data_IF_047867547362
#
_entry.id   IF_047867547362
#
_cell.length_a   1.000
_cell.length_b   1.000
_cell.length_c   1.000
_cell.angle_alpha   90.00
_cell.angle_beta   90.00
_cell.angle_gamma   90.00
#
_symmetry.space_group_name_H-M   'P 1'
#
loop_
_entity.id
_entity.type
_entity.pdbx_description
1 polymer ?
#
# COMPACT_ATOMS: atom_id res chain seq x y z
N UNK A 1 -5.29 2.54 2.20
CA UNK A 1 -3.99 2.41 1.73
C UNK A 1 -3.55 1.18 1.17
N UNK A 2 -3.29 1.43 -0.69
CA UNK A 2 -3.45 0.33 -1.36
C UNK A 2 -2.26 -0.36 -1.14
N UNK A 3 -1.18 0.17 -0.53
CA UNK A 3 -0.01 -0.69 -0.31
C UNK A 3 0.09 -1.81 1.05
N UNK A 4 -1.24 -1.93 1.66
CA UNK A 4 -1.75 -2.88 2.35
C UNK A 4 -2.49 -4.24 2.36
N UNK A 5 -2.99 -4.05 0.84
CA UNK A 5 -3.21 -5.03 -0.28
C UNK A 5 -2.11 -6.00 -0.64
N UNK A 6 -0.85 -5.03 -0.93
CA UNK A 6 -0.23 -6.02 -1.75
C UNK A 6 0.92 -6.32 -0.52
N UNK A 7 0.91 -6.22 0.49
CA UNK A 7 2.15 -7.06 1.39
C UNK A 7 1.81 -6.09 2.97
N UNK A 8 2.32 -7.20 3.74
CA UNK A 8 2.38 -7.23 5.33
C UNK A 8 3.67 -6.25 5.69
N UNK A 9 4.66 -6.61 5.13
CA UNK A 9 5.89 -5.48 5.57
C UNK A 9 5.32 -4.74 5.20
N UNK A 10 4.36 -3.65 6.52
CA UNK A 10 4.39 -1.85 6.20
C UNK A 10 4.73 -1.13 7.06
N UNK A 11 5.57 -0.18 7.03
CA UNK A 11 5.76 0.86 8.13
C UNK A 11 5.07 1.98 7.31
N UNK A 12 4.22 3.05 8.87
CA UNK A 12 3.79 4.28 7.95
C UNK A 12 4.80 5.07 8.57
N UNK A 13 5.39 6.43 7.48
CA UNK A 13 5.75 7.29 8.06
C UNK A 13 4.94 8.60 7.97
N UNK A 14 4.33 9.20 8.80
CA UNK A 14 3.04 9.92 8.66
C UNK A 14 3.90 11.54 9.15
N UNK A 15 4.40 12.12 7.97
CA UNK A 15 5.12 13.22 8.14
C UNK A 15 4.13 14.51 7.89
N UNK A 16 5.01 15.30 8.34
CA UNK A 16 4.48 16.57 8.34
C UNK A 16 3.62 17.49 9.30
N UNK A 17 3.88 16.49 10.53
CA UNK A 17 2.98 16.64 12.16
C UNK A 17 3.38 18.27 12.59
N UNK A 18 4.58 18.83 12.53
CA UNK A 18 4.71 20.18 12.50
C UNK A 18 3.78 21.50 12.09
N UNK A 19 3.70 21.19 11.01
CA UNK A 19 2.89 21.85 10.18
C UNK A 19 1.32 21.77 10.20
N UNK A 20 1.13 19.96 10.13
CA UNK A 20 -0.13 19.91 10.97
C UNK A 20 -0.59 20.41 12.22
N UNK A 21 0.04 20.49 13.39
CA UNK A 21 0.02 21.40 14.41
C UNK A 21 -0.07 22.68 14.25
N UNK A 22 0.74 23.00 12.85
CA UNK A 22 0.38 24.72 13.07
C UNK A 22 -0.84 25.23 12.59
N UNK A 23 -1.34 23.97 11.22
CA UNK A 23 -2.51 23.94 11.20
C UNK A 23 -3.69 24.50 11.95
N UNK A 24 -3.10 23.94 12.82
CA UNK A 24 -4.25 23.57 14.27
C UNK A 24 -4.77 22.09 14.14
N UNK A 25 -3.81 21.10 13.26
CA UNK A 25 -4.66 19.96 13.05
C UNK A 25 -4.12 18.73 14.32
N UNK A 26 -4.60 18.13 14.69
CA UNK A 26 -3.86 17.32 15.68
C UNK A 26 -4.14 16.18 15.69
N UNK A 27 -3.13 14.54 15.45
CA UNK A 27 -3.73 13.75 14.28
C UNK A 27 -3.16 12.65 15.51
N UNK A 28 -3.87 11.75 16.04
CA UNK A 28 -3.97 10.37 16.56
C UNK A 28 -3.53 9.68 15.69
N UNK A 29 -1.89 9.04 16.27
CA UNK A 29 -1.09 8.16 15.28
C UNK A 29 -0.73 7.03 15.94
N UNK A 30 -1.34 6.70 17.19
CA UNK A 30 -1.69 5.86 18.14
C UNK A 30 -3.18 4.96 17.47
N UNK A 31 -4.26 6.09 17.46
CA UNK A 31 -5.37 5.41 16.80
C UNK A 31 -5.22 4.87 15.31
N UNK A 32 -4.65 5.55 14.34
CA UNK A 32 -3.91 5.45 12.82
C UNK A 32 -3.32 4.30 13.03
N UNK A 33 -2.58 3.37 14.24
CA UNK A 33 -2.15 2.81 13.97
C UNK A 33 -2.36 1.60 14.40
N UNK A 34 -3.57 1.46 14.94
CA UNK A 34 -4.75 0.37 15.39
C UNK A 34 -5.87 0.26 14.09
N UNK A 35 -5.71 1.03 13.62
CA UNK A 35 -6.98 1.17 12.48
C UNK A 35 -6.63 0.58 10.95
N UNK A 36 -4.87 1.29 10.99
CA UNK A 36 -4.08 0.76 10.06
C UNK A 36 -3.31 -1.07 10.37
N UNK A 37 -3.63 -1.40 11.42
CA UNK A 37 -3.06 -2.59 11.76
C UNK A 37 -1.27 -2.52 11.38
N UNK A 38 -0.52 -1.57 11.30
CA UNK A 38 0.80 -1.43 10.95
C UNK A 38 1.59 -0.52 11.76
N UNK A 39 2.72 -0.47 11.83
CA UNK A 39 3.60 0.35 12.53
C UNK A 39 3.48 2.09 12.50
N UNK A 40 2.89 3.02 12.78
CA UNK A 40 2.50 4.40 12.22
C UNK A 40 3.71 5.38 13.25
N UNK A 41 5.01 5.90 12.24
CA UNK A 41 5.52 7.02 12.65
C UNK A 41 5.38 8.64 12.34
N UNK A 42 4.78 9.17 13.62
CA UNK A 42 4.82 10.49 13.50
C UNK A 42 5.60 11.11 13.20
N UNK A 43 6.62 11.92 11.76
CA UNK A 43 7.68 12.67 11.64
C UNK A 43 7.64 13.81 11.17
N UNK A 44 8.61 14.81 11.49
CA UNK A 44 8.65 15.94 10.83
C UNK A 44 10.43 15.98 10.08
N UNK A 45 10.11 15.40 9.37
CA UNK A 45 11.29 14.55 7.89
C UNK A 45 12.26 15.68 7.68
N UNK A 46 12.38 16.93 7.46
CA UNK A 46 12.93 17.98 7.22
C UNK A 46 13.42 18.39 8.61
N UNK A 47 13.08 18.62 9.82
CA UNK A 47 13.61 18.25 10.97
C UNK A 47 14.90 17.28 11.35
N UNK A 48 15.17 16.25 10.76
CA UNK A 48 15.28 14.92 11.42
C UNK A 48 14.20 14.12 12.23
N UNK A 49 13.43 14.26 13.11
CA UNK A 49 12.40 14.05 13.60
C UNK A 49 11.77 13.08 13.51
N UNK A 50 12.07 11.86 13.86
CA UNK A 50 10.91 11.02 13.76
C UNK A 50 11.62 9.58 12.75
N UNK A 51 12.94 10.23 12.18
CA UNK A 51 13.87 9.49 10.96
C UNK A 51 14.44 7.72 12.21
N UNK A 52 15.05 8.56 13.76
CA UNK A 52 15.17 7.16 13.72
C UNK A 52 14.50 6.09 14.35
N UNK A 53 13.24 6.85 14.81
CA UNK A 53 12.18 5.95 14.49
C UNK A 53 11.68 5.32 14.37
N UNK A 54 11.52 5.84 12.97
CA UNK A 54 10.94 5.22 11.69
C UNK A 54 12.02 4.15 11.42
N UNK A 55 13.63 4.13 11.07
CA UNK A 55 14.50 3.07 10.80
C UNK A 55 14.37 1.96 11.96
N UNK A 56 14.01 2.17 13.33
CA UNK A 56 13.76 1.11 13.97
C UNK A 56 12.81 0.33 13.90
N UNK A 57 11.19 0.85 13.38
CA UNK A 57 10.28 -0.25 13.64
C UNK A 57 10.55 -0.65 11.82
N UNK A 58 10.87 -0.25 10.71
CA UNK A 58 11.76 -0.96 9.72
C UNK A 58 12.51 -2.23 10.15
N UNK A 59 13.31 -1.69 10.86
CA UNK A 59 13.99 -3.48 11.21
C UNK A 59 13.35 -4.32 11.93
N UNK A 60 12.24 -3.56 12.81
CA UNK A 60 11.40 -4.57 13.73
C UNK A 60 10.28 -5.43 12.48
N UNK A 61 9.85 -4.83 11.72
CA UNK A 61 9.14 -5.45 10.48
C UNK A 61 9.80 -6.68 9.81
N UNK A 62 11.19 -5.84 9.56
CA UNK A 62 11.77 -6.16 8.40
C UNK A 62 12.36 -8.16 9.19
N UNK A 63 13.04 -8.06 10.86
CA UNK A 63 12.86 -9.19 10.85
C UNK A 63 11.73 -10.27 11.57
N UNK A 64 10.59 -9.46 11.28
CA UNK A 64 9.49 -10.35 12.05
C UNK A 64 9.19 -10.28 13.34
N UNK A 65 9.81 -9.24 13.99
CA UNK A 65 9.77 -8.69 15.28
C UNK A 65 8.42 -8.08 15.89
N UNK A 66 8.17 -7.02 14.80
CA UNK A 66 6.57 -6.92 14.50
C UNK A 66 5.62 -7.22 13.80
N UNK A 67 4.96 -8.16 13.76
CA UNK A 67 4.06 -8.78 13.00
C UNK A 67 2.72 -8.25 12.48
N UNK A 68 2.98 -7.31 11.69
CA UNK A 68 1.21 -6.63 10.73
C UNK A 68 0.50 -6.97 10.56
N UNK A 69 -0.75 -6.41 10.81
CA UNK A 69 -1.95 -7.32 10.58
C UNK A 69 -2.71 -6.27 9.77
N UNK A 70 -2.19 -5.68 8.74
CA UNK A 70 -2.55 -4.36 7.53
C UNK A 70 -4.21 -5.20 7.75
N UNK A 71 -5.18 -3.55 7.91
CA UNK A 71 -6.65 -3.81 7.61
C UNK A 71 -6.96 -3.77 6.26
N UNK A 72 -6.87 -4.91 5.52
CA UNK A 72 -7.73 -4.67 4.24
C UNK A 72 -9.03 -4.51 4.29
N UNK A 73 -9.37 -4.55 2.68
CA UNK A 73 -10.79 -4.22 2.45
C UNK A 73 -11.32 -5.77 2.46
N UNK A 74 -12.35 -5.61 3.39
CA UNK A 74 -12.83 -6.49 4.29
C UNK A 74 -13.85 -7.33 2.90
N UNK A 75 -14.28 -8.57 2.43
CA UNK A 75 -15.28 -9.01 1.32
C UNK A 75 -16.48 -8.06 0.74
N UNK A 76 -16.04 -7.66 -0.15
CA UNK A 76 -17.24 -6.71 -1.22
C UNK A 76 -18.47 -7.56 -1.33
N UNK A 77 -19.57 -6.85 -1.98
CA UNK A 77 -20.80 -7.60 -2.09
C UNK A 77 -20.22 -8.97 -2.59
N UNK A 78 -21.69 -9.95 -3.14
CA UNK A 78 -21.09 -11.11 -3.67
C UNK A 78 -21.11 -11.18 -5.39
N UNK A 79 -21.64 -9.80 -5.82
CA UNK A 79 -21.75 -9.82 -6.82
C UNK A 79 -19.80 -9.06 -7.15
N UNK A 80 -19.66 -8.32 -6.57
CA UNK A 80 -18.10 -7.91 -6.85
C UNK A 80 -17.22 -8.80 -6.44
N UNK A 81 -17.17 -9.98 -5.33
CA UNK A 81 -16.59 -10.65 -5.57
C UNK A 81 -16.25 -11.97 -5.99
N UNK A 82 -18.08 -12.19 -6.90
CA UNK A 82 -17.53 -13.20 -7.77
C UNK A 82 -16.97 -12.49 -9.08
N UNK A 83 -16.99 -11.13 -9.23
CA UNK A 83 -16.68 -10.64 -10.50
C UNK A 83 -14.91 -10.98 -9.85
N UNK A 84 -14.52 -10.41 -9.16
CA UNK A 84 -12.89 -10.84 -8.98
C UNK A 84 -12.34 -12.21 -8.76
N UNK A 85 -12.92 -12.95 -8.48
CA UNK A 85 -12.81 -14.24 -8.23
C UNK A 85 -12.49 -14.65 -9.69
N UNK A 86 -13.74 -14.62 -10.69
CA UNK A 86 -13.70 -14.77 -12.35
C UNK A 86 -12.32 -14.26 -13.22
N UNK A 87 -12.29 -13.29 -12.54
CA UNK A 87 -10.62 -12.64 -13.39
C UNK A 87 -9.26 -12.77 -12.18
N UNK A 88 -9.66 -13.62 -11.53
CA UNK A 88 -8.43 -13.84 -11.06
C UNK A 88 -7.56 -15.24 -10.83
N UNK A 89 -9.19 -16.15 -11.26
CA UNK A 89 -8.99 -17.42 -11.46
C UNK A 89 -8.50 -17.26 -13.22
N UNK A 90 -8.67 -15.73 -14.24
CA UNK A 90 -8.05 -16.09 -15.21
C UNK A 90 -6.72 -15.70 -15.44
N UNK A 91 -6.52 -15.01 -14.80
CA UNK A 91 -4.95 -14.39 -13.90
C UNK A 91 -3.92 -15.88 -13.66
N UNK A 92 -4.52 -16.51 -12.70
CA UNK A 92 -3.59 -17.41 -12.41
C UNK A 92 -3.61 -18.38 -13.39
N UNK A 93 -3.81 -18.74 -14.00
CA UNK A 93 -4.15 -19.52 -15.47
C UNK A 93 -3.13 -18.85 -16.51
N UNK A 94 -3.35 -18.06 -16.52
CA UNK A 94 -2.46 -17.30 -17.54
C UNK A 94 -0.61 -16.83 -17.05
N UNK A 95 -0.43 -16.78 -15.84
CA UNK A 95 0.25 -16.14 -14.88
C UNK A 95 0.33 -16.97 -13.80
N UNK A 96 1.06 -18.22 -13.78
CA UNK A 96 1.15 -19.14 -12.48
C UNK A 96 2.01 -18.56 -11.79
N UNK A 97 1.76 -18.46 -10.15
CA UNK A 97 3.04 -18.03 -9.39
C UNK A 97 2.81 -16.24 -9.59
N UNK A 98 2.02 -15.28 -10.20
CA UNK A 98 2.12 -14.14 -10.11
C UNK A 98 1.35 -13.80 -8.22
N UNK A 99 2.52 -13.09 -7.85
CA UNK A 99 2.01 -12.67 -6.41
C UNK A 99 0.61 -11.66 -6.56
N UNK A 100 0.21 -11.94 -5.41
CA UNK A 100 -0.96 -10.99 -5.34
C UNK A 100 -2.14 -11.05 -6.25
N UNK A 101 -2.37 -12.07 -7.44
CA UNK A 101 -3.32 -11.84 -8.25
C UNK A 101 -4.67 -11.31 -8.32
N UNK A 102 -5.40 -11.95 -6.68
CA UNK A 102 -6.58 -10.82 -6.19
C UNK A 102 -6.16 -9.01 -6.18
N UNK A 103 -5.33 -8.38 -5.85
CA UNK A 103 -5.28 -7.00 -6.36
C UNK A 103 -4.96 -6.64 -7.96
N UNK A 104 -4.37 -8.06 -8.63
CA UNK A 104 -4.27 -7.31 -9.98
C UNK A 104 -5.67 -7.49 -10.48
N UNK A 105 -6.57 -8.08 -10.20
CA UNK A 105 -7.95 -8.53 -10.57
C UNK A 105 -8.75 -7.40 -10.58
N UNK A 106 -8.30 -6.83 -8.73
CA UNK A 106 -9.45 -5.72 -8.66
C UNK A 106 -8.53 -4.55 -9.65
N UNK A 107 -7.54 -4.02 -9.66
CA UNK A 107 -7.21 -3.34 -10.82
C UNK A 107 -7.48 -3.17 -12.08
N UNK A 108 -7.37 -4.44 -12.43
CA UNK A 108 -8.42 -4.98 -13.96
C UNK A 108 -9.70 -4.38 -14.25
N UNK A 109 -10.58 -4.75 -12.83
CA UNK A 109 -11.77 -4.50 -12.86
C UNK A 109 -12.54 -2.50 -12.18
N UNK A 110 -11.32 -2.11 -11.68
CA UNK A 110 -10.93 -0.75 -11.84
C UNK A 110 -10.84 -0.05 -12.89
N UNK A 111 -9.99 -0.94 -14.06
CA UNK A 111 -9.88 0.06 -15.35
C UNK A 111 -8.65 0.63 -15.34
N UNK A 112 -7.81 0.00 -14.66
CA UNK A 112 -6.20 0.61 -14.59
C UNK A 112 -5.55 0.36 -15.91
N UNK A 113 -5.35 1.54 -16.70
CA UNK A 113 -4.65 0.91 -18.19
C UNK A 113 -2.99 0.95 -17.69
N UNK A 114 -2.49 0.74 -17.10
CA UNK A 114 -1.02 0.35 -16.46
C UNK A 114 -1.56 -0.90 -16.49
N UNK A 115 -2.37 -1.65 -15.57
CA UNK A 115 -2.18 -2.97 -15.54
C UNK A 115 -2.82 -4.08 -16.64
N UNK A 116 -3.97 -2.98 -17.52
CA UNK A 116 -4.30 -3.89 -18.48
C UNK A 116 -3.24 -3.81 -19.80
N UNK A 117 -2.47 -2.93 -19.89
CA UNK A 117 -1.29 -3.15 -20.55
C UNK A 117 -0.26 -3.91 -20.52
N UNK A 118 0.03 -3.97 -19.59
CA UNK A 118 1.26 -5.09 -18.48
C UNK A 118 0.76 -6.73 -18.61
N UNK A 119 -0.71 -6.85 -18.74
CA UNK A 119 -0.99 -8.30 -18.80
C UNK A 119 -1.55 -8.30 -20.24
N UNK A 120 -1.89 -7.48 -21.35
CA UNK A 120 -1.67 -7.96 -23.06
C UNK A 120 -0.36 -8.12 -23.40
N UNK A 121 0.88 -7.15 -22.16
CA UNK A 121 2.43 -7.45 -23.14
C UNK A 121 2.90 -8.73 -22.46
N UNK A 122 2.61 -9.61 -21.45
CA UNK A 122 2.35 -11.04 -20.57
C UNK A 122 3.93 -10.33 -19.59
N UNK A 123 4.30 -8.88 -19.34
CA UNK A 123 5.10 -8.56 -18.31
C UNK A 123 4.60 -8.36 -17.15
N UNK A 124 3.15 -8.81 -16.59
CA UNK A 124 2.87 -8.85 -15.38
C UNK A 124 3.60 -9.17 -13.66
N UNK A 125 5.05 -9.82 -13.74
CA UNK A 125 5.92 -10.31 -13.38
C UNK A 125 6.79 -9.11 -12.94
N UNK A 126 6.71 -8.08 -13.38
CA UNK A 126 7.47 -7.03 -13.12
C UNK A 126 6.94 -5.79 -12.55
N UNK A 127 6.01 -5.78 -12.43
CA UNK A 127 4.96 -4.77 -11.18
C UNK A 127 4.76 -4.25 -10.11
N UNK A 128 5.92 -5.19 -9.25
CA UNK A 128 5.84 -5.09 -7.75
C UNK A 128 6.64 -4.19 -7.51
N UNK A 129 7.44 -3.61 -8.58
CA UNK A 129 8.38 -2.44 -8.57
C UNK A 129 8.19 -1.36 -9.07
N UNK A 130 7.18 -1.11 -9.56
CA UNK A 130 6.35 -0.10 -10.84
C UNK A 130 5.44 0.52 -9.80
N UNK A 131 4.53 0.25 -9.40
CA UNK A 131 3.19 0.48 -8.34
C UNK A 131 3.91 1.57 -7.62
N UNK A 132 4.42 0.85 -6.71
CA UNK A 132 5.18 2.04 -5.53
C UNK A 132 5.66 3.33 -5.96
N UNK A 133 6.48 3.08 -7.48
CA UNK A 133 6.84 4.13 -7.93
C UNK A 133 6.23 5.32 -8.58
N UNK A 134 5.03 5.04 -8.87
CA UNK A 134 3.98 5.29 -9.56
C UNK A 134 2.90 6.65 -8.65
N UNK A 135 2.65 5.84 -7.50
CA UNK A 135 1.84 6.47 -6.96
C UNK A 135 3.15 7.76 -6.03
N UNK A 136 4.49 7.31 -5.69
CA UNK A 136 5.45 8.20 -5.30
C UNK A 136 5.53 9.54 -6.37
N UNK A 137 5.65 9.39 -7.53
CA UNK A 137 5.71 10.65 -8.37
C UNK A 137 4.56 11.56 -8.66
N UNK A 138 3.06 10.63 -8.50
CA UNK A 138 1.71 11.81 -8.50
C UNK A 138 1.86 12.81 -7.19
N UNK A 139 2.41 11.98 -5.86
CA UNK A 139 2.39 12.75 -5.00
C UNK A 139 3.04 14.46 -4.95
N UNK A 140 4.28 14.30 -5.98
CA UNK A 140 5.18 14.95 -5.80
C UNK A 140 4.96 15.78 -6.94
N UNK A 141 4.14 16.07 -8.43
CA UNK A 141 3.76 16.72 -9.01
C UNK A 141 1.84 17.73 -8.32
N UNK A 142 1.55 17.24 -7.58
CA UNK A 142 0.18 17.97 -6.52
C UNK A 142 0.65 18.61 -5.49
N UNK A 143 2.20 19.28 -5.19
CA UNK A 143 2.91 19.83 -4.51
C UNK A 143 3.27 21.05 -4.94
N UNK A 144 3.54 21.12 -6.09
CA UNK A 144 4.15 22.52 -6.83
C UNK A 144 2.88 23.71 -7.01
#
# INVERSE_FOLDING_TARGET
LQVLEITDRVVVALNLIDEAARAGITIDARRLMRDLGVPVIPMAARSGRGVPELLAAVDEVARGVFVCRPHRIRRLDDATERAIAEVQSSIDALFPGLPNSRWVAIRMLDGDPSILREVRAGTLGSISHSVAAEDIRRQEETTR
#
